data_IF_624402059928
#
_entry.id   IF_624402059928
#
_cell.length_a   1.000
_cell.length_b   1.000
_cell.length_c   1.000
_cell.angle_alpha   90.00
_cell.angle_beta   90.00
_cell.angle_gamma   90.00
#
_symmetry.space_group_name_H-M   'P 1'
#
loop_
_entity.id
_entity.type
_entity.pdbx_description
1 polymer ?
#
# COMPACT_ATOMS: atom_id res chain seq x y z
N UNK A 1 -23.83 30.00 5.72
CA UNK A 1 -23.20 29.49 4.42
C UNK A 1 -23.22 30.38 3.40
N UNK A 2 -22.07 30.26 3.23
CA UNK A 2 -21.55 31.19 2.18
C UNK A 2 -20.85 30.58 1.05
N UNK A 3 -21.81 30.91 -0.19
CA UNK A 3 -20.67 29.76 -1.45
C UNK A 3 -20.98 31.39 -2.70
N UNK A 4 -19.36 30.70 -3.37
CA UNK A 4 -18.38 31.56 -4.12
C UNK A 4 -19.05 30.99 -5.83
N UNK A 5 -19.84 31.51 -6.30
CA UNK A 5 -20.71 31.36 -7.84
C UNK A 5 -19.82 31.76 -8.82
N UNK A 6 -18.59 31.39 -9.70
CA UNK A 6 -18.46 31.82 -10.87
C UNK A 6 -19.33 31.95 -11.86
N UNK A 7 -18.60 33.13 -13.15
CA UNK A 7 -19.88 33.38 -14.00
C UNK A 7 -20.10 32.27 -14.84
N UNK A 8 -21.81 31.95 -14.70
CA UNK A 8 -22.24 31.14 -15.61
C UNK A 8 -22.31 31.26 -16.76
N UNK A 9 -22.69 30.49 -17.78
CA UNK A 9 -23.12 30.57 -19.30
C UNK A 9 -24.57 30.86 -19.37
N UNK A 10 -25.21 31.09 -20.56
CA UNK A 10 -26.59 30.81 -20.18
C UNK A 10 -27.20 29.26 -20.41
N UNK A 11 -27.90 29.00 -20.08
CA UNK A 11 -28.51 27.80 -19.50
C UNK A 11 -28.23 26.91 -18.72
N UNK A 12 -27.17 27.55 -18.02
CA UNK A 12 -26.56 26.64 -16.74
C UNK A 12 -27.63 27.61 -15.32
N UNK A 13 -27.33 26.53 -14.33
CA UNK A 13 -28.25 26.50 -13.04
C UNK A 13 -27.37 25.92 -11.98
N UNK A 14 -27.08 26.63 -10.94
CA UNK A 14 -26.52 26.30 -9.78
C UNK A 14 -27.60 25.70 -8.95
N UNK A 15 -27.04 24.37 -8.47
CA UNK A 15 -28.20 23.35 -7.85
C UNK A 15 -27.31 22.78 -6.97
N UNK A 16 -27.84 22.50 -5.63
CA UNK A 16 -27.22 21.98 -4.44
C UNK A 16 -28.20 20.31 -4.51
N UNK A 17 -27.50 18.97 -4.49
CA UNK A 17 -28.14 18.06 -4.68
C UNK A 17 -27.43 17.22 -3.57
N UNK A 18 -27.66 16.10 -3.04
CA UNK A 18 -29.28 16.81 -2.57
C UNK A 18 -30.14 17.79 -1.81
N UNK A 19 -31.30 18.27 -2.03
CA UNK A 19 -32.08 19.08 -1.74
C UNK A 19 -31.16 19.63 -0.07
N UNK A 20 -30.94 20.75 -0.17
CA UNK A 20 -30.60 21.12 1.32
C UNK A 20 -28.96 20.50 1.90
N UNK A 21 -28.22 19.88 0.74
CA UNK A 21 -27.00 19.43 0.95
C UNK A 21 -26.09 20.91 0.84
N UNK A 22 -24.50 20.42 1.67
CA UNK A 22 -23.72 21.44 1.03
C UNK A 22 -22.98 21.47 -0.14
N UNK A 23 -22.98 20.89 -1.03
CA UNK A 23 -22.74 20.10 -2.01
C UNK A 23 -23.12 21.09 -3.50
N UNK A 24 -22.64 21.88 -4.31
CA UNK A 24 -23.15 22.81 -5.00
C UNK A 24 -22.70 22.31 -6.53
N UNK A 25 -23.22 22.21 -7.65
CA UNK A 25 -22.78 22.19 -8.74
C UNK A 25 -23.18 22.72 -9.89
N UNK A 26 -23.05 22.71 -11.26
CA UNK A 26 -23.75 23.46 -12.31
C UNK A 26 -24.55 22.00 -12.83
N UNK A 27 -25.58 22.44 -13.01
CA UNK A 27 -26.13 21.78 -14.18
C UNK A 27 -27.41 22.40 -14.54
N UNK A 28 -27.55 21.52 -16.16
CA UNK A 28 -28.01 22.08 -17.60
C UNK A 28 -29.53 21.97 -17.20
N UNK A 29 -30.35 21.60 -16.35
CA UNK A 29 -31.56 21.75 -16.13
C UNK A 29 -31.94 22.23 -15.09
N UNK A 30 -33.61 23.28 -15.20
CA UNK A 30 -34.40 24.20 -14.46
C UNK A 30 -34.99 23.17 -13.51
N UNK A 31 -34.81 23.16 -12.65
CA UNK A 31 -35.09 22.92 -11.50
C UNK A 31 -36.00 23.65 -10.67
N UNK A 32 -36.57 24.97 -10.63
CA UNK A 32 -37.33 25.57 -9.98
C UNK A 32 -38.63 24.99 -9.66
N UNK A 33 -38.88 24.91 -8.36
CA UNK A 33 -39.90 24.07 -7.55
C UNK A 33 -40.10 22.96 -7.72
N UNK A 34 -38.63 21.85 -8.20
CA UNK A 34 -39.11 20.96 -8.31
C UNK A 34 -37.12 20.09 -6.77
N UNK A 35 -37.46 18.73 -7.05
CA UNK A 35 -36.35 18.32 -6.69
C UNK A 35 -35.36 18.82 -7.88
N UNK A 36 -34.03 18.93 -7.09
CA UNK A 36 -32.83 19.37 -7.87
C UNK A 36 -31.89 17.70 -8.23
N UNK A 37 -31.56 18.17 -9.60
CA UNK A 37 -31.27 16.72 -10.41
C UNK A 37 -30.08 16.32 -9.81
N UNK A 38 -29.46 15.14 -9.49
CA UNK A 38 -27.43 14.30 -9.26
C UNK A 38 -27.13 15.37 -10.28
N UNK A 39 -25.72 15.64 -9.59
CA UNK A 39 -24.53 15.91 -10.76
C UNK A 39 -24.96 14.51 -11.90
N UNK A 40 -24.27 15.39 -13.04
CA UNK A 40 -24.45 14.78 -14.35
C UNK A 40 -23.68 13.44 -14.72
N UNK A 41 -22.88 13.07 -14.71
CA UNK A 41 -21.92 11.76 -14.45
C UNK A 41 -20.87 11.50 -13.26
N UNK A 42 -21.36 10.40 -12.75
CA UNK A 42 -20.18 10.11 -11.44
C UNK A 42 -19.79 8.55 -11.82
N UNK A 43 -19.66 8.00 -13.28
CA UNK A 43 -19.31 7.06 -13.41
C UNK A 43 -17.67 6.82 -13.94
N UNK A 44 -17.21 7.83 -13.94
CA UNK A 44 -16.07 8.16 -14.53
C UNK A 44 -14.92 8.32 -13.14
N UNK A 45 -14.41 7.52 -12.68
CA UNK A 45 -13.41 7.85 -11.68
C UNK A 45 -11.70 7.06 -11.62
N UNK A 46 -11.09 7.79 -10.95
CA UNK A 46 -9.50 7.66 -10.95
C UNK A 46 -9.53 6.39 -9.95
N UNK A 47 -8.66 5.56 -11.13
CA UNK A 47 -8.29 4.15 -10.75
C UNK A 47 -7.18 3.72 -10.47
N UNK A 48 -5.86 4.62 -11.21
CA UNK A 48 -4.72 3.82 -10.63
C UNK A 48 -3.72 4.90 -10.69
N UNK A 49 -2.92 5.35 -9.84
CA UNK A 49 -1.90 6.34 -9.80
C UNK A 49 -0.11 5.78 -9.54
N UNK A 50 0.22 6.43 -10.71
CA UNK A 50 1.97 6.58 -10.81
C UNK A 50 2.58 7.47 -9.89
N UNK A 51 2.68 7.97 -8.77
CA UNK A 51 3.46 9.20 -8.79
C UNK A 51 4.54 9.44 -8.70
N UNK A 52 5.05 8.02 -8.11
CA UNK A 52 6.33 8.38 -7.94
C UNK A 52 7.16 6.95 -8.86
N UNK A 53 7.22 6.91 -9.90
CA UNK A 53 7.93 5.57 -10.54
C UNK A 53 9.40 5.22 -9.92
N UNK A 54 9.71 4.68 -10.25
CA UNK A 54 11.72 4.23 -9.61
C UNK A 54 12.19 4.91 -11.09
N UNK A 55 13.49 5.65 -10.36
CA UNK A 55 14.29 6.50 -11.23
C UNK A 55 14.85 5.80 -12.43
N UNK A 56 14.19 4.61 -12.61
CA UNK A 56 14.91 3.54 -13.49
C UNK A 56 13.66 3.95 -14.98
N UNK A 57 12.79 4.02 -14.72
CA UNK A 57 11.70 4.27 -15.52
C UNK A 57 11.48 5.58 -16.36
N UNK A 58 12.52 6.60 -15.37
CA UNK A 58 12.55 8.09 -16.18
C UNK A 58 10.82 8.72 -15.97
N UNK A 59 10.41 9.32 -16.93
CA UNK A 59 9.24 10.32 -17.00
C UNK A 59 7.82 9.42 -16.55
N UNK A 60 7.76 8.16 -16.10
CA UNK A 60 6.74 7.19 -15.85
C UNK A 60 5.13 7.20 -15.05
N UNK A 61 5.26 8.33 -15.06
CA UNK A 61 4.00 9.11 -13.90
C UNK A 61 2.45 9.04 -15.01
N UNK A 62 1.96 8.74 -14.39
CA UNK A 62 0.25 8.74 -15.22
C UNK A 62 -0.31 8.55 -14.15
N UNK A 63 -2.47 8.97 -14.40
CA UNK A 63 -3.20 8.97 -13.80
C UNK A 63 -3.87 7.99 -14.97
N UNK A 64 -4.49 6.79 -14.02
CA UNK A 64 -5.80 5.97 -15.11
C UNK A 64 -7.35 6.54 -14.63
N UNK A 65 -7.86 6.48 -15.46
CA UNK A 65 -9.13 6.73 -15.42
C UNK A 65 -10.23 5.16 -15.98
N UNK A 66 -11.48 5.26 -15.19
CA UNK A 66 -11.77 3.96 -15.45
C UNK A 66 -13.43 4.54 -15.51
N UNK A 67 -14.52 3.64 -16.46
CA UNK A 67 -15.46 4.09 -16.50
C UNK A 67 -16.79 2.83 -15.95
N UNK A 68 -16.97 3.28 -14.85
CA UNK A 68 -17.83 1.67 -13.88
C UNK A 68 -19.14 1.69 -14.35
N UNK A 69 -19.44 3.19 -15.48
CA UNK A 69 -21.06 2.89 -15.72
C UNK A 69 -21.21 1.47 -16.86
N UNK A 70 -22.54 1.95 -17.26
CA UNK A 70 -23.02 1.28 -18.21
C UNK A 70 -23.30 2.19 -19.48
N UNK A 71 -22.70 3.31 -19.40
CA UNK A 71 -22.81 4.74 -21.05
C UNK A 71 -21.69 4.86 -21.08
N UNK A 72 -21.41 4.81 -22.08
CA UNK A 72 -20.30 5.72 -23.14
C UNK A 72 -20.37 6.62 -22.47
N UNK A 73 -19.60 7.77 -21.87
CA UNK A 73 -18.99 9.15 -21.32
C UNK A 73 -17.95 9.51 -22.69
N UNK A 74 -18.77 11.10 -23.17
CA UNK A 74 -18.06 11.91 -24.20
C UNK A 74 -16.88 12.84 -22.92
N UNK A 75 -15.98 12.73 -23.02
CA UNK A 75 -14.79 13.28 -22.18
C UNK A 75 -14.32 14.75 -22.88
N UNK A 76 -14.83 14.81 -24.02
CA UNK A 76 -14.68 16.42 -24.67
C UNK A 76 -14.44 17.60 -23.61
N UNK A 77 -13.12 18.24 -23.71
CA UNK A 77 -12.99 19.46 -23.06
C UNK A 77 -13.13 18.78 -21.01
N UNK A 78 -13.26 18.02 -20.67
CA UNK A 78 -13.15 17.46 -19.32
C UNK A 78 -11.71 18.23 -19.11
N UNK A 79 -11.20 18.04 -17.72
CA UNK A 79 -9.98 18.64 -16.97
C UNK A 79 -9.71 17.28 -16.07
N UNK A 80 -8.30 17.42 -16.32
CA UNK A 80 -7.77 16.64 -15.38
C UNK A 80 -6.93 17.32 -14.92
N UNK A 81 -7.18 17.70 -12.97
CA UNK A 81 -6.24 19.00 -12.54
C UNK A 81 -5.86 18.36 -11.22
N UNK A 82 -4.81 19.24 -10.78
CA UNK A 82 -4.20 19.44 -9.54
C UNK A 82 -2.55 19.56 -9.48
N UNK A 83 -1.44 18.76 -8.99
CA UNK A 83 -0.03 18.47 -9.90
C UNK A 83 0.08 18.44 -10.99
N UNK A 84 -1.03 18.40 -11.57
CA UNK A 84 -0.79 18.17 -13.35
C UNK A 84 -2.42 18.83 -14.32
N UNK A 85 -1.75 19.16 -15.52
CA UNK A 85 -3.33 19.94 -15.88
C UNK A 85 -3.31 18.94 -17.36
N UNK A 86 -4.30 18.82 -17.71
CA UNK A 86 -4.42 17.83 -18.81
C UNK A 86 -6.25 18.37 -19.57
N UNK A 87 -6.07 18.44 -20.17
CA UNK A 87 -7.41 19.19 -21.51
C UNK A 87 -7.54 17.85 -21.76
N UNK A 88 -9.00 16.36 -22.07
CA UNK A 88 -9.05 16.06 -22.79
C UNK A 88 -9.54 16.34 -24.45
N UNK A 89 -8.94 16.10 -25.25
CA UNK A 89 -9.13 16.42 -26.68
C UNK A 89 -10.45 16.45 -26.87
N UNK A 90 -11.07 16.94 -28.28
CA UNK A 90 -12.56 16.69 -28.57
C UNK A 90 -12.71 15.20 -29.04
N UNK A 91 -13.62 14.69 -28.87
CA UNK A 91 -13.57 13.42 -29.76
C UNK A 91 -13.32 12.25 -28.42
N UNK A 92 -12.75 12.57 -27.53
CA UNK A 92 -12.48 11.72 -26.47
C UNK A 92 -13.39 11.14 -26.02
N UNK A 93 -13.73 9.59 -25.88
CA UNK A 93 -14.80 8.75 -25.15
C UNK A 93 -14.42 7.86 -24.24
N UNK A 94 -14.71 7.31 -23.44
CA UNK A 94 -15.03 6.44 -22.51
C UNK A 94 -15.68 5.12 -22.33
N UNK A 95 -15.90 4.08 -22.83
CA UNK A 95 -16.60 3.24 -23.00
C UNK A 95 -16.86 2.57 -21.62
N UNK A 96 -18.24 1.69 -21.25
CA UNK A 96 -17.98 0.34 -20.54
C UNK A 96 -17.31 0.14 -20.04
N UNK A 97 -17.02 -0.59 -18.64
CA UNK A 97 -15.14 -0.94 -18.41
C UNK A 97 -14.51 -1.02 -19.19
N UNK A 98 -13.74 0.10 -20.08
CA UNK A 98 -12.87 0.64 -20.26
C UNK A 98 -11.45 1.40 -19.46
N UNK A 99 -10.27 1.61 -19.62
CA UNK A 99 -9.72 2.01 -19.28
C UNK A 99 -9.33 2.94 -20.36
N UNK A 100 -8.53 4.66 -19.50
CA UNK A 100 -8.00 5.59 -19.92
C UNK A 100 -7.02 6.03 -19.41
N UNK A 101 -5.46 5.93 -19.67
CA UNK A 101 -4.44 6.35 -18.95
C UNK A 101 -4.08 8.27 -19.57
N UNK A 102 -3.55 8.77 -18.63
CA UNK A 102 -2.94 9.76 -18.98
C UNK A 102 -2.05 9.79 -17.96
N UNK A 103 -0.81 10.43 -19.21
CA UNK A 103 0.65 10.59 -18.83
C UNK A 103 1.26 11.30 -18.97
N UNK A 104 2.66 11.40 -18.38
CA UNK A 104 3.96 12.50 -18.21
C UNK A 104 4.22 12.12 -19.63
N UNK A 105 4.62 10.93 -20.29
CA UNK A 105 4.80 10.27 -21.53
C UNK A 105 4.32 9.47 -21.62
N UNK A 106 3.23 9.72 -22.49
CA UNK A 106 2.57 8.48 -23.50
C UNK A 106 3.46 7.30 -24.66
N UNK A 107 4.71 8.60 -25.35
CA UNK A 107 5.06 7.63 -25.92
C UNK A 107 6.08 6.76 -25.01
N UNK A 108 6.32 6.70 -24.00
CA UNK A 108 7.38 5.95 -22.94
C UNK A 108 6.43 4.94 -22.50
N UNK A 109 4.86 5.20 -22.06
CA UNK A 109 4.14 4.10 -21.19
C UNK A 109 3.72 2.84 -22.79
N UNK A 110 3.44 3.64 -24.14
CA UNK A 110 3.33 2.79 -25.17
C UNK A 110 4.23 2.28 -25.22
N UNK A 111 5.81 1.82 -24.92
CA UNK A 111 6.74 1.21 -25.24
C UNK A 111 6.83 0.38 -23.82
N UNK A 112 6.38 0.44 -22.55
CA UNK A 112 6.77 -0.28 -21.31
C UNK A 112 5.53 -1.30 -21.73
N UNK A 113 4.10 -0.54 -21.58
CA UNK A 113 2.79 -1.67 -21.38
C UNK A 113 2.50 -1.91 -22.67
N UNK A 114 2.82 -1.81 -23.75
CA UNK A 114 2.40 -2.06 -25.32
C UNK A 114 1.23 -1.71 -25.65
N UNK A 115 0.22 -1.53 -26.10
CA UNK A 115 -0.91 -0.88 -26.96
C UNK A 115 -1.73 -0.72 -26.02
N UNK A 116 -1.50 -0.19 -25.33
CA UNK A 116 -2.72 0.64 -23.93
C UNK A 116 -3.15 2.02 -24.50
N UNK A 117 -4.74 1.76 -24.09
CA UNK A 117 -5.19 3.51 -24.23
C UNK A 117 -4.73 4.15 -23.71
N UNK A 118 -3.84 5.57 -24.03
CA UNK A 118 -2.72 6.13 -23.17
C UNK A 118 -3.10 7.69 -24.25
N UNK A 119 -3.19 8.39 -23.53
CA UNK A 119 -3.25 10.18 -23.95
C UNK A 119 -2.17 10.72 -22.80
N UNK A 120 -1.48 12.29 -23.34
CA UNK A 120 -0.76 13.25 -22.91
C UNK A 120 -0.31 13.58 -24.00
N UNK A 121 1.02 14.27 -23.55
CA UNK A 121 1.52 14.34 -22.28
C UNK A 121 0.95 15.67 -21.46
N UNK A 122 0.77 15.61 -20.47
CA UNK A 122 0.12 15.88 -19.66
C UNK A 122 1.24 17.27 -18.83
N UNK A 123 0.75 18.02 -18.81
CA UNK A 123 1.58 19.66 -18.07
C UNK A 123 1.59 19.18 -16.60
N UNK A 124 3.03 19.63 -15.72
CA UNK A 124 3.28 19.66 -14.50
C UNK A 124 3.56 18.15 -13.77
N UNK A 125 3.38 17.93 -12.89
CA UNK A 125 4.25 17.08 -12.19
C UNK A 125 3.49 16.16 -11.04
N UNK A 126 3.20 15.12 -10.86
CA UNK A 126 2.52 14.85 -9.54
C UNK A 126 3.46 14.67 -8.42
N UNK A 127 2.92 15.29 -7.80
CA UNK A 127 3.60 15.54 -6.14
C UNK A 127 3.91 14.14 -5.60
N UNK A 128 5.52 14.15 -5.10
CA UNK A 128 5.76 12.99 -4.58
C UNK A 128 5.36 12.57 -3.07
N UNK A 129 5.09 14.08 -2.71
CA UNK A 129 4.43 13.55 -1.39
C UNK A 129 3.19 13.87 -0.65
N UNK A 130 2.44 14.21 -1.85
CA UNK A 130 0.94 13.83 -1.94
C UNK A 130 0.08 15.13 -2.66
N UNK A 131 -1.11 14.67 -3.15
CA UNK A 131 -1.70 15.76 -4.33
C UNK A 131 -2.92 15.33 -4.27
N UNK A 132 -3.64 16.44 -4.21
CA UNK A 132 -5.33 16.69 -4.81
C UNK A 132 -4.99 16.73 -6.17
N UNK A 133 -6.06 15.55 -6.76
CA UNK A 133 -6.43 14.95 -8.01
C UNK A 133 -7.63 15.46 -8.11
N UNK A 134 -8.08 16.03 -9.20
CA UNK A 134 -9.44 16.67 -9.64
C UNK A 134 -9.79 16.19 -10.92
N UNK A 135 -10.57 15.15 -11.25
CA UNK A 135 -11.20 15.29 -12.41
C UNK A 135 -12.99 16.16 -12.76
N UNK A 136 -12.52 17.18 -13.48
CA UNK A 136 -13.73 17.72 -13.77
C UNK A 136 -14.16 18.26 -15.27
N UNK A 137 -15.67 18.16 -14.97
CA UNK A 137 -16.27 17.70 -16.48
C UNK A 137 -16.38 19.04 -17.15
N UNK A 138 -17.02 19.01 -18.40
CA UNK A 138 -16.74 20.43 -19.49
C UNK A 138 -17.25 21.50 -19.30
N UNK A 139 -17.64 21.39 -18.01
CA UNK A 139 -18.40 22.31 -16.97
C UNK A 139 -17.96 23.07 -15.77
N UNK A 140 -17.27 22.47 -15.65
CA UNK A 140 -16.20 22.70 -14.42
C UNK A 140 -16.44 22.03 -13.24
N UNK A 141 -17.51 21.16 -13.16
CA UNK A 141 -18.79 20.12 -12.03
C UNK A 141 -17.20 19.27 -11.66
N UNK A 142 -17.32 19.09 -10.36
CA UNK A 142 -16.38 17.95 -9.96
C UNK A 142 -16.76 16.61 -10.12
N UNK A 143 -16.69 15.90 -10.78
CA UNK A 143 -16.81 14.24 -11.31
C UNK A 143 -16.22 13.42 -10.69
N UNK A 144 -14.80 13.56 -10.07
CA UNK A 144 -14.13 12.48 -8.91
C UNK A 144 -13.20 13.50 -8.62
N UNK A 145 -12.32 13.07 -7.14
CA UNK A 145 -11.59 13.72 -6.82
C UNK A 145 -10.43 12.48 -5.99
N UNK A 146 -9.47 12.60 -5.87
CA UNK A 146 -8.70 11.78 -4.82
C UNK A 146 -7.33 12.76 -4.18
N UNK A 147 -7.49 12.94 -2.92
CA UNK A 147 -6.20 13.73 -1.99
C UNK A 147 -5.11 12.81 -1.88
N UNK A 148 -4.48 12.30 -2.35
CA UNK A 148 -3.46 11.10 -2.05
C UNK A 148 -2.32 11.69 -1.23
N UNK A 149 -1.95 10.63 -0.24
CA UNK A 149 -1.04 11.00 0.67
C UNK A 149 0.11 10.10 0.80
N UNK A 150 1.27 9.93 0.88
CA UNK A 150 2.75 8.96 1.19
C UNK A 150 2.92 8.59 2.52
N UNK A 151 2.38 8.61 3.54
CA UNK A 151 2.39 7.89 4.82
C UNK A 151 0.82 8.04 5.49
N UNK A 152 1.03 7.40 6.89
CA UNK A 152 -0.35 6.99 7.53
C UNK A 152 -1.01 5.68 6.74
N UNK A 153 -1.96 5.38 6.71
CA UNK A 153 -2.65 4.52 6.38
C UNK A 153 -2.74 4.36 4.82
N UNK A 154 -2.20 5.18 4.03
CA UNK A 154 -1.53 4.76 2.15
C UNK A 154 -0.46 3.83 2.35
N UNK A 155 -0.69 2.91 0.84
CA UNK A 155 0.03 2.07 0.62
C UNK A 155 1.61 2.54 0.15
N UNK A 156 2.09 2.16 1.18
CA UNK A 156 3.94 2.81 1.01
C UNK A 156 4.46 2.52 -0.38
N UNK A 157 4.32 0.98 -0.34
CA UNK A 157 4.99 0.59 -1.78
C UNK A 157 4.90 1.54 -3.41
N UNK A 158 3.75 2.04 -3.07
CA UNK A 158 3.35 3.24 -3.97
C UNK A 158 4.42 4.49 -4.19
N UNK A 159 5.04 4.40 -2.73
CA UNK A 159 6.01 5.62 -2.80
C UNK A 159 7.47 5.92 -3.16
N UNK A 160 7.45 5.37 -4.46
CA UNK A 160 9.07 5.44 -4.94
C UNK A 160 9.67 3.82 -5.25
N UNK A 161 8.87 2.80 -4.38
CA UNK A 161 9.01 1.27 -3.98
C UNK A 161 8.73 0.42 -5.37
N UNK A 162 8.23 1.34 -6.45
CA UNK A 162 8.28 -0.18 -7.61
C UNK A 162 6.39 0.11 -8.00
N UNK A 163 5.75 -0.03 -6.73
CA UNK A 163 3.99 0.18 -7.30
C UNK A 163 3.48 1.32 -7.35
N UNK A 164 2.44 1.08 -8.35
CA UNK A 164 1.44 2.21 -8.20
C UNK A 164 0.33 1.78 -7.00
N UNK A 165 -0.43 3.11 -6.49
CA UNK A 165 -1.60 2.84 -6.48
C UNK A 165 -2.81 2.31 -7.07
N UNK A 166 -3.66 1.48 -6.65
CA UNK A 166 -4.87 0.35 -7.35
C UNK A 166 -6.09 0.73 -6.67
N UNK A 167 -6.79 1.21 -7.09
CA UNK A 167 -8.01 1.22 -6.06
C UNK A 167 -8.44 0.13 -6.35
N UNK A 168 -9.04 -0.89 -5.24
CA UNK A 168 -9.34 -1.83 -4.95
C UNK A 168 -10.79 -1.94 -5.36
N UNK A 169 -11.86 -1.64 -5.34
CA UNK A 169 -13.39 -1.48 -6.33
C UNK A 169 -13.70 -0.05 -6.82
N UNK A 170 -14.09 -0.49 -7.73
CA UNK A 170 -14.71 0.65 -8.55
C UNK A 170 -16.16 1.42 -7.39
N UNK A 171 -16.88 0.30 -6.51
CA UNK A 171 -17.20 1.57 -6.07
C UNK A 171 -17.02 1.91 -4.62
N UNK A 172 -15.89 1.37 -4.22
CA UNK A 172 -15.41 1.94 -2.69
C UNK A 172 -15.00 4.02 -2.94
N UNK A 173 -15.18 4.29 -1.96
CA UNK A 173 -14.82 5.54 -1.81
C UNK A 173 -13.52 5.92 -1.90
N UNK A 174 -13.02 6.39 -3.22
CA UNK A 174 -11.63 6.63 -3.82
C UNK A 174 -11.30 7.72 -3.38
N UNK A 175 -11.28 8.51 -2.15
CA UNK A 175 -11.16 9.68 -1.45
C UNK A 175 -10.67 9.07 0.35
N UNK A 176 -10.49 7.96 0.20
CA UNK A 176 -10.04 7.01 1.20
C UNK A 176 -9.03 6.14 1.34
N UNK A 177 -7.60 6.17 1.96
CA UNK A 177 -6.54 5.25 1.72
C UNK A 177 -7.00 3.62 1.79
N UNK A 178 -8.24 3.27 2.70
CA UNK A 178 -8.90 2.31 3.02
C UNK A 178 -9.01 1.97 1.26
N UNK A 179 -9.58 2.83 0.89
CA UNK A 179 -10.04 2.22 -1.22
C UNK A 179 -8.50 1.58 -1.74
N UNK A 180 -7.31 1.98 -1.56
CA UNK A 180 -6.45 1.80 -2.19
C UNK A 180 -5.18 0.66 -1.78
N UNK A 181 -4.79 -0.25 -3.04
CA UNK A 181 -3.86 -0.51 -2.69
C UNK A 181 -2.20 -0.04 -3.30
N UNK A 182 -1.16 -0.98 -2.99
CA UNK A 182 0.06 -1.14 -3.97
C UNK A 182 -0.28 -1.90 -4.91
N UNK A 183 0.18 -1.42 -6.04
CA UNK A 183 0.62 -3.08 -7.17
C UNK A 183 0.87 -4.24 -6.96
N UNK A 184 0.78 -5.44 -7.29
CA UNK A 184 0.94 -6.52 -7.13
C UNK A 184 2.47 -6.70 -8.77
N UNK A 185 3.60 -6.84 -8.00
CA UNK A 185 4.39 -6.80 -9.03
C UNK A 185 5.16 -7.78 -8.87
N UNK A 186 4.88 -8.73 -8.02
CA UNK A 186 5.11 -10.09 -8.04
C UNK A 186 6.02 -10.81 -9.27
N UNK A 187 5.24 -10.74 -9.96
CA UNK A 187 5.40 -11.72 -11.56
C UNK A 187 5.69 -11.00 -12.71
N UNK A 188 6.15 -10.02 -12.64
CA UNK A 188 7.35 -8.85 -13.59
C UNK A 188 8.63 -9.22 -13.32
N UNK A 189 9.18 -9.70 -12.06
CA UNK A 189 10.75 -9.88 -12.23
C UNK A 189 11.04 -11.19 -12.25
N UNK A 190 12.44 -11.51 -12.65
CA UNK A 190 12.89 -12.91 -13.31
C UNK A 190 14.05 -13.21 -11.82
N UNK A 191 14.16 -14.32 -11.76
CA UNK A 191 15.81 -14.52 -11.23
C UNK A 191 17.17 -14.32 -11.77
N UNK A 192 17.62 -13.46 -11.26
CA UNK A 192 19.07 -13.27 -11.73
C UNK A 192 20.33 -13.62 -10.68
N UNK A 193 20.97 -14.03 -11.61
CA UNK A 193 22.52 -14.25 -10.24
C UNK A 193 23.36 -13.33 -9.72
N UNK A 194 23.70 -13.69 -8.60
CA UNK A 194 24.57 -12.52 -8.03
C UNK A 194 25.94 -13.46 -7.41
N UNK A 195 26.79 -12.17 -7.58
CA UNK A 195 28.66 -13.10 -7.30
C UNK A 195 29.10 -11.58 -6.40
N UNK A 196 29.88 -12.52 -5.67
CA UNK A 196 30.69 -11.40 -5.05
C UNK A 196 31.84 -12.52 -4.55
N UNK A 197 33.06 -11.65 -4.48
CA UNK A 197 34.48 -12.56 -4.11
C UNK A 197 34.89 -11.02 -3.07
N UNK A 198 35.08 -11.59 -1.67
CA UNK A 198 35.95 -10.86 -0.72
C UNK A 198 37.15 -12.08 0.04
N UNK A 199 38.03 -11.49 0.79
CA UNK A 199 39.23 -12.16 1.53
C UNK A 199 37.69 -12.07 3.07
N UNK A 200 37.95 -12.96 3.75
CA UNK A 200 37.55 -13.02 5.47
C UNK A 200 38.60 -12.74 6.22
N UNK A 201 38.47 -11.35 6.62
CA UNK A 201 39.69 -10.97 7.49
C UNK A 201 39.58 -11.17 9.10
N UNK A 202 38.44 -11.52 9.47
CA UNK A 202 37.62 -11.95 11.07
C UNK A 202 38.11 -10.66 12.04
N UNK A 203 37.45 -9.14 11.44
CA UNK A 203 38.10 -8.24 12.16
C UNK A 203 37.37 -7.86 13.53
N UNK A 204 37.17 -9.07 14.10
CA UNK A 204 36.28 -8.82 15.72
C UNK A 204 37.31 -8.34 16.17
N UNK A 205 36.41 -7.17 17.29
CA UNK A 205 36.99 -6.65 18.84
C UNK A 205 36.84 -7.09 19.56
N UNK A 206 35.62 -8.25 19.76
CA UNK A 206 34.59 -8.17 21.21
C UNK A 206 34.01 -9.96 21.27
N UNK A 207 34.41 -10.27 21.87
CA UNK A 207 34.35 -11.86 22.04
C UNK A 207 35.06 -12.89 21.34
N UNK A 208 34.67 -13.90 21.30
CA UNK A 208 35.23 -15.22 20.49
C UNK A 208 34.62 -15.22 19.41
N UNK A 209 35.83 -15.10 18.44
CA UNK A 209 35.41 -14.39 16.80
C UNK A 209 34.44 -15.58 16.10
N UNK A 210 34.87 -17.07 16.82
CA UNK A 210 33.93 -18.42 16.31
C UNK A 210 32.20 -17.99 16.12
N UNK A 211 32.04 -17.47 17.60
CA UNK A 211 30.34 -17.49 17.63
C UNK A 211 30.09 -16.62 16.76
N UNK A 212 30.79 -15.91 16.30
CA UNK A 212 29.76 -14.12 14.79
C UNK A 212 31.00 -14.99 13.46
N UNK A 213 30.69 -16.00 13.47
CA UNK A 213 30.94 -16.60 11.68
C UNK A 213 29.73 -16.52 10.85
N UNK A 214 28.92 -15.32 10.78
CA UNK A 214 27.97 -15.50 10.15
C UNK A 214 27.68 -15.08 8.89
N UNK A 215 26.55 -15.31 7.77
CA UNK A 215 26.58 -14.19 6.84
C UNK A 215 24.92 -13.16 7.17
N UNK A 216 25.12 -12.05 6.49
CA UNK A 216 23.74 -11.83 6.79
C UNK A 216 23.24 -11.22 5.33
N UNK A 217 22.13 -11.04 5.14
CA UNK A 217 21.21 -10.20 4.06
C UNK A 217 20.07 -9.17 5.19
N UNK A 218 20.46 -8.50 4.31
CA UNK A 218 18.85 -7.18 4.75
C UNK A 218 18.80 -6.34 3.60
N UNK A 219 17.22 -5.38 3.97
CA UNK A 219 16.89 -4.26 2.69
C UNK A 219 16.90 -3.16 3.87
N UNK A 220 17.31 -2.41 3.57
CA UNK A 220 17.74 -1.41 4.11
C UNK A 220 16.20 -0.21 4.45
N UNK A 221 15.28 -0.09 3.49
CA UNK A 221 13.64 0.13 3.60
C UNK A 221 12.94 -0.78 3.55
N UNK A 222 11.97 -0.60 3.08
CA UNK A 222 10.65 -1.72 3.29
C UNK A 222 10.65 -2.20 1.68
N UNK A 223 10.65 -3.49 1.47
CA UNK A 223 10.43 -4.22 0.15
C UNK A 223 9.68 -6.02 0.72
N UNK A 224 10.34 -6.35 -0.84
CA UNK A 224 10.23 -7.82 -0.52
C UNK A 224 11.11 -8.66 -1.90
N UNK A 225 11.90 -9.25 -1.73
CA UNK A 225 13.27 -10.07 -2.37
C UNK A 225 12.89 -11.69 -1.75
N UNK A 226 13.23 -12.03 -3.56
CA UNK A 226 12.88 -13.82 -3.37
C UNK A 226 14.57 -13.72 -3.65
N UNK A 227 15.21 -14.97 -2.71
CA UNK A 227 16.46 -14.99 -2.82
C UNK A 227 16.40 -16.46 -2.86
N UNK A 228 17.70 -17.55 -4.01
CA UNK A 228 17.74 -18.74 -3.71
C UNK A 228 18.95 -19.36 -3.94
N UNK A 229 19.67 -20.72 -3.67
CA UNK A 229 20.75 -20.71 -4.05
C UNK A 229 22.02 -20.25 -3.27
N UNK A 230 21.92 -20.04 -1.91
CA UNK A 230 22.70 -19.54 -1.59
C UNK A 230 23.71 -20.09 -0.72
N UNK A 231 25.26 -20.08 -1.51
CA UNK A 231 26.60 -20.71 -1.53
C UNK A 231 27.85 -19.97 -0.99
N UNK A 232 28.06 -19.93 -0.44
CA UNK A 232 29.41 -19.49 0.38
C UNK A 232 30.46 -20.03 0.30
N UNK A 233 31.45 -20.30 -0.56
CA UNK A 233 32.68 -21.13 -0.50
C UNK A 233 33.77 -20.57 -1.06
N UNK A 234 34.94 -21.24 0.01
CA UNK A 234 36.40 -21.56 -0.28
C UNK A 234 36.76 -21.38 -1.40
N UNK A 235 37.05 -20.00 -2.17
CA UNK A 235 38.12 -19.82 -3.63
C UNK A 235 36.74 -20.14 -4.86
N UNK A 236 35.13 -20.04 -4.36
CA UNK A 236 34.42 -20.16 -5.52
C UNK A 236 33.82 -21.76 -5.55
N UNK A 237 34.74 -22.79 -5.21
CA UNK A 237 34.90 -24.30 -5.36
C UNK A 237 35.35 -25.31 -4.18
N UNK A 238 35.15 -24.52 -3.31
CA UNK A 238 35.41 -25.31 -1.36
C UNK A 238 33.91 -25.69 -1.35
N UNK A 239 33.70 -26.90 -0.40
CA UNK A 239 31.84 -26.87 -0.08
C UNK A 239 31.67 -25.46 0.43
N UNK A 240 30.23 -25.57 0.68
CA UNK A 240 29.57 -24.85 0.75
C UNK A 240 29.27 -24.21 2.55
N UNK A 241 30.10 -23.37 3.17
CA UNK A 241 30.41 -22.82 4.83
C UNK A 241 29.23 -22.63 5.08
N UNK A 242 27.97 -22.44 4.61
CA UNK A 242 26.69 -22.16 5.32
C UNK A 242 25.95 -23.39 6.03
N UNK A 243 25.36 -23.49 7.52
CA UNK A 243 24.82 -24.29 7.77
C UNK A 243 23.40 -24.37 7.38
N UNK A 244 22.82 -25.48 7.00
CA UNK A 244 21.16 -25.47 6.67
C UNK A 244 20.54 -24.27 5.55
N UNK A 245 21.55 -23.81 4.63
CA UNK A 245 21.25 -22.53 4.43
C UNK A 245 20.23 -22.57 3.30
N UNK A 246 19.05 -24.40 3.26
CA UNK A 246 17.94 -24.61 3.04
C UNK A 246 17.01 -24.39 3.86
N UNK A 247 16.90 -24.02 5.06
CA UNK A 247 15.90 -24.26 6.29
C UNK A 247 15.91 -22.88 7.11
N UNK A 248 14.68 -22.34 7.89
CA UNK A 248 14.49 -21.02 8.58
C UNK A 248 14.70 -22.12 9.63
N UNK A 249 15.45 -21.20 10.83
CA UNK A 249 14.63 -21.59 12.14
C UNK A 249 13.59 -20.87 12.73
N UNK A 250 12.84 -21.30 13.33
CA UNK A 250 12.12 -21.00 14.52
C UNK A 250 12.44 -21.18 15.67
N UNK A 251 13.38 -21.53 16.28
CA UNK A 251 13.94 -21.54 17.50
C UNK A 251 14.96 -20.61 17.58
N UNK A 252 14.78 -19.14 17.07
CA UNK A 252 15.99 -18.35 17.24
C UNK A 252 17.28 -18.93 17.36
N UNK A 253 18.20 -19.46 16.32
CA UNK A 253 19.31 -20.02 16.74
C UNK A 253 19.92 -19.84 15.04
N UNK A 254 20.47 -19.01 14.52
CA UNK A 254 21.45 -19.25 13.13
C UNK A 254 21.90 -20.04 12.58
N UNK A 255 21.74 -21.54 14.04
CA UNK A 255 22.90 -22.60 13.72
C UNK A 255 22.05 -23.64 12.89
N UNK A 256 21.04 -23.68 13.09
CA UNK A 256 19.43 -24.32 12.39
C UNK A 256 19.11 -24.58 10.69
N UNK A 257 19.74 -22.90 10.29
CA UNK A 257 18.87 -22.39 9.26
C UNK A 257 18.46 -20.85 9.48
N UNK A 258 18.18 -19.98 8.60
CA UNK A 258 18.55 -18.93 8.48
C UNK A 258 17.37 -18.46 9.79
N UNK A 259 17.88 -16.90 10.10
CA UNK A 259 16.90 -16.83 11.06
C UNK A 259 16.26 -14.91 10.98
N UNK A 260 15.43 -14.88 11.18
CA UNK A 260 15.16 -13.31 10.93
C UNK A 260 15.50 -12.60 12.18
N UNK A 261 15.65 -11.13 12.34
CA UNK A 261 15.90 -10.35 13.37
C UNK A 261 15.28 -8.92 12.80
N UNK A 262 14.56 -8.36 14.03
CA UNK A 262 13.94 -6.47 13.85
C UNK A 262 13.51 -6.34 12.92
N UNK A 263 13.23 -5.71 12.13
CA UNK A 263 12.03 -5.57 10.82
C UNK A 263 11.95 -6.74 9.84
N UNK A 264 12.59 -7.63 9.95
CA UNK A 264 13.04 -8.66 8.67
C UNK A 264 11.80 -9.83 9.52
N UNK A 265 11.00 -9.67 10.32
CA UNK A 265 10.29 -10.63 11.29
C UNK A 265 9.82 -11.52 10.42
N UNK A 266 9.23 -10.87 9.27
CA UNK A 266 7.95 -11.31 8.28
C UNK A 266 8.63 -12.43 7.32
N UNK A 267 10.25 -12.28 7.15
CA UNK A 267 10.49 -13.48 5.95
C UNK A 267 10.94 -14.39 6.71
N UNK A 268 10.57 -15.75 5.39
CA UNK A 268 10.42 -16.89 5.92
C UNK A 268 10.80 -17.58 4.64
N UNK A 269 10.64 -19.08 4.62
CA UNK A 269 10.83 -20.11 3.69
C UNK A 269 9.88 -20.70 3.22
N UNK A 270 9.96 -20.24 1.49
CA UNK A 270 8.61 -21.35 0.91
C UNK A 270 9.47 -22.23 -0.17
N UNK A 271 9.61 -23.57 0.23
CA UNK A 271 10.26 -24.60 -0.78
C UNK A 271 11.91 -24.44 -0.17
N UNK A 272 12.67 -23.73 -1.03
CA UNK A 272 14.25 -23.50 -1.15
C UNK A 272 14.06 -22.44 -1.52
N UNK A 273 13.21 -21.38 -1.76
CA UNK A 273 13.42 -20.22 -1.37
C UNK A 273 13.25 -18.87 -0.35
N UNK A 274 14.00 -18.08 -0.12
CA UNK A 274 14.38 -17.16 1.18
C UNK A 274 13.33 -16.05 0.43
N UNK A 275 12.38 -16.02 0.89
CA UNK A 275 11.43 -14.76 1.01
C UNK A 275 11.91 -13.81 2.17
N UNK A 276 12.77 -12.68 1.84
CA UNK A 276 13.41 -11.69 2.64
C UNK A 276 12.34 -10.56 2.71
N UNK A 277 11.94 -10.49 3.24
CA UNK A 277 10.71 -9.25 3.73
C UNK A 277 11.19 -7.96 4.75
N UNK A 278 11.15 -6.73 4.54
CA UNK A 278 11.43 -5.89 5.43
C UNK A 278 10.43 -4.84 5.31
N UNK A 279 9.81 -4.18 6.69
CA UNK A 279 8.85 -3.10 7.30
C UNK A 279 9.33 -2.07 7.03
N UNK A 280 10.20 -1.72 6.89
CA UNK A 280 10.82 -0.46 6.31
C UNK A 280 10.93 0.28 7.62
N UNK A 281 10.34 -0.14 8.95
CA UNK A 281 10.80 0.93 9.97
C UNK A 281 11.83 0.30 10.42
N UNK A 282 12.95 0.66 11.35
CA UNK A 282 14.03 0.06 12.10
C UNK A 282 13.15 0.48 13.58
N UNK A 283 13.63 -0.68 13.94
CA UNK A 283 13.39 -0.71 15.87
C UNK A 283 15.36 -0.55 16.50
N UNK A 284 15.44 -0.53 17.40
CA UNK A 284 16.57 -0.03 17.89
C UNK A 284 17.40 -1.55 18.13
N UNK A 285 17.20 -2.34 17.51
CA UNK A 285 17.97 -3.48 16.91
C UNK A 285 18.27 -3.96 16.15
N UNK A 286 19.00 -5.02 15.74
CA UNK A 286 19.55 -5.47 14.34
C UNK A 286 18.64 -5.57 13.55
N UNK A 287 18.18 -5.26 12.16
CA UNK A 287 17.58 -5.65 11.24
C UNK A 287 18.36 -6.22 10.02
N UNK A 288 18.10 -8.17 10.20
CA UNK A 288 19.02 -8.54 9.50
C UNK A 288 17.63 -10.02 8.98
N UNK A 289 18.57 -10.55 8.30
CA UNK A 289 18.34 -12.25 8.13
C UNK A 289 20.05 -12.86 8.16
N UNK A 290 20.05 -13.49 9.26
CA UNK A 290 20.73 -14.41 9.58
C UNK A 290 21.33 -15.86 9.48
N UNK A 291 22.73 -16.37 9.33
CA UNK A 291 22.66 -17.86 9.02
C UNK A 291 24.27 -18.14 9.72
N UNK A 292 24.34 -19.13 9.91
CA UNK A 292 26.16 -19.11 10.51
C UNK A 292 27.08 -20.16 9.39
N UNK A 293 27.70 -19.08 9.75
CA UNK A 293 28.86 -19.80 8.41
C UNK A 293 30.12 -20.84 9.59
N UNK A 294 30.51 -21.69 10.25
CA UNK A 294 31.34 -21.96 11.12
C UNK A 294 32.39 -22.54 10.46
N UNK A 295 32.19 -22.70 8.70
CA UNK A 295 33.49 -23.44 7.97
C UNK A 295 34.35 -21.71 7.32
N UNK A 296 33.76 -20.30 7.89
CA UNK A 296 35.18 -19.51 7.73
C UNK A 296 35.84 -19.43 8.82
N UNK A 297 37.01 -19.09 7.87
CA UNK A 297 38.88 -19.31 7.99
C UNK A 297 39.47 -18.12 7.72
N UNK A 298 39.93 -16.97 8.73
CA UNK A 298 40.35 -15.90 8.52
C UNK A 298 41.71 -16.17 6.83
N UNK A 299 41.98 -15.02 6.66
CA UNK A 299 42.33 -14.87 5.24
C UNK A 299 42.38 -15.63 4.25
N UNK A 300 41.10 -16.60 4.40
CA UNK A 300 40.56 -16.97 3.32
C UNK A 300 40.30 -16.17 1.67
N UNK A 301 40.11 -16.32 0.57
CA UNK A 301 39.19 -15.85 -0.49
C UNK A 301 38.01 -16.70 -0.44
N UNK A 302 36.78 -15.81 -0.33
CA UNK A 302 35.32 -16.35 -0.08
C UNK A 302 34.76 -16.05 -1.06
N UNK A 303 33.86 -16.90 -2.61
CA UNK A 303 32.99 -16.06 -3.39
C UNK A 303 31.61 -16.76 -2.99
N UNK A 304 30.67 -15.46 -2.84
CA UNK A 304 29.44 -15.36 -2.12
C UNK A 304 28.71 -15.57 -3.64
N UNK A 305 27.53 -16.88 -3.62
CA UNK A 305 27.01 -17.02 -4.91
C UNK A 305 25.37 -17.08 -4.15
N UNK A 306 24.27 -16.63 -5.26
CA UNK A 306 22.97 -16.44 -4.99
C UNK A 306 22.31 -16.30 -6.10
N UNK A 307 20.91 -16.52 -6.08
CA UNK A 307 19.88 -16.41 -7.27
C UNK A 307 18.71 -15.18 -6.74
N UNK A 308 18.76 -14.13 -6.81
CA UNK A 308 17.64 -13.16 -6.74
C UNK A 308 16.90 -12.43 -7.47
N UNK A 309 15.59 -11.99 -7.30
CA UNK A 309 14.38 -11.27 -7.71
C UNK A 309 13.93 -10.40 -6.98
N UNK A 310 13.76 -9.51 -7.23
CA UNK A 310 12.96 -8.05 -6.67
C UNK A 310 12.03 -8.53 -7.02
N UNK A 311 10.97 -8.32 -5.87
CA UNK A 311 9.30 -8.15 -5.96
C UNK A 311 8.66 -6.85 -5.61
N UNK A 312 8.89 -6.24 -5.12
CA UNK A 312 8.77 -4.80 -4.58
C UNK A 312 9.98 -4.06 -3.48
N UNK A 313 9.59 -3.03 -3.57
CA UNK A 313 10.03 -1.79 -2.36
C UNK A 313 11.81 -1.40 -3.14
N UNK A 314 12.85 -2.05 -1.74
CA UNK A 314 14.20 -1.56 -2.19
C UNK A 314 14.81 -2.72 -3.15
N UNK A 315 15.48 -2.23 -3.83
CA UNK A 315 16.27 -2.72 -4.88
C UNK A 315 17.63 -3.42 -4.55
N UNK A 316 18.10 -2.41 -3.59
CA UNK A 316 18.60 -2.72 -2.86
C UNK A 316 19.48 -3.95 -1.97
N UNK A 317 19.97 -4.90 -1.99
CA UNK A 317 19.96 -6.17 -1.39
C UNK A 317 21.69 -5.71 -0.54
N UNK A 318 21.47 -6.15 0.30
CA UNK A 318 23.19 -5.77 1.49
C UNK A 318 22.98 -7.68 1.84
N UNK A 319 24.00 -7.97 1.60
CA UNK A 319 25.07 -8.85 2.17
C UNK A 319 26.42 -9.00 2.18
N UNK A 320 26.69 -8.94 3.50
CA UNK A 320 28.09 -9.09 4.41
C UNK A 320 27.98 -10.47 5.67
N UNK A 321 29.46 -10.57 5.70
CA UNK A 321 29.64 -11.26 7.35
C UNK A 321 29.57 -10.77 8.24
N UNK A 322 29.68 -10.87 9.38
CA UNK A 322 29.69 -10.37 10.94
C UNK A 322 30.68 -9.15 10.68
N UNK A 323 31.92 -9.56 10.19
CA UNK A 323 32.72 -8.60 10.09
C UNK A 323 33.39 -7.96 9.15
N UNK A 324 32.04 -7.36 8.41
CA UNK A 324 31.86 -6.89 6.59
C UNK A 324 33.43 -6.97 6.33
N UNK A 325 33.90 -8.07 6.04
CA UNK A 325 34.81 -7.86 5.38
C UNK A 325 34.94 -8.49 3.88
N UNK A 326 33.54 -9.66 4.23
CA UNK A 326 32.74 -9.77 2.57
C UNK A 326 31.74 -9.50 2.51
N UNK A 327 31.38 -8.07 2.07
CA UNK A 327 30.26 -7.69 1.84
C UNK A 327 30.35 -6.50 0.23
N UNK A 328 28.73 -6.39 0.31
CA UNK A 328 28.47 -6.13 -1.06
C UNK A 328 26.89 -5.18 -1.22
N UNK A 329 26.57 -4.52 -0.86
CA UNK A 329 25.33 -3.87 -2.06
C UNK A 329 25.35 -4.37 -3.02
N UNK A 330 24.00 -5.24 -3.04
CA UNK A 330 23.69 -5.79 -4.93
C UNK A 330 22.46 -4.86 -5.51
N UNK A 331 22.38 -4.53 -6.49
CA UNK A 331 21.55 -3.74 -6.77
C UNK A 331 20.99 -4.96 -7.59
N UNK A 332 19.63 -4.39 -7.69
CA UNK A 332 18.56 -6.09 -8.25
C UNK A 332 18.16 -5.58 -9.16
N UNK A 333 17.45 -6.41 -10.53
CA UNK A 333 16.91 -6.07 -11.84
C UNK A 333 15.50 -5.50 -11.40
N UNK A 334 15.16 -4.36 -11.32
CA UNK A 334 13.77 -4.01 -11.50
C UNK A 334 13.08 -4.04 -12.44
N UNK A 335 12.07 -4.04 -13.28
CA UNK A 335 11.00 -4.14 -14.11
C UNK A 335 11.01 -3.06 -14.54
N UNK A 336 10.47 -2.54 -15.77
CA UNK A 336 10.36 -1.26 -16.11
C UNK A 336 8.91 -1.10 -16.62
N UNK A 337 8.21 -1.70 -16.60
CA UNK A 337 6.72 -2.37 -16.75
C UNK A 337 5.95 -2.49 -15.50
N UNK A 338 5.80 -1.87 -14.23
CA UNK A 338 5.55 -1.19 -13.16
C UNK A 338 3.79 -0.51 -13.40
N UNK A 339 3.38 -1.17 -11.92
CA UNK A 339 1.96 -0.62 -12.72
C UNK A 339 0.64 -1.61 -13.23
N UNK A 340 -0.50 -1.38 -13.71
CA UNK A 340 -1.24 -2.06 -14.40
C UNK A 340 -1.98 -1.24 -15.22
N UNK A 341 -1.34 0.06 -15.89
CA UNK A 341 -2.01 0.70 -16.61
C UNK A 341 -2.71 0.32 -18.10
N UNK A 342 -3.72 0.16 -18.32
CA UNK A 342 -4.90 -0.16 -19.40
C UNK A 342 -5.59 -1.54 -18.87
N UNK A 343 -5.31 -2.24 -17.70
CA UNK A 343 -5.94 -3.33 -17.34
C UNK A 343 -6.62 -3.17 -15.84
N UNK A 344 -7.32 -4.68 -15.55
CA UNK A 344 -7.53 -4.52 -14.46
C UNK A 344 -6.66 -4.36 -13.37
N UNK A 345 -6.97 -3.74 -12.35
CA UNK A 345 -5.76 -3.73 -11.02
C UNK A 345 -5.40 -4.42 -10.21
N UNK A 346 -4.05 -5.51 -9.94
CA UNK A 346 -3.75 -6.50 -9.89
C UNK A 346 -4.12 -6.65 -8.03
N UNK A 347 -5.20 -5.89 -7.54
CA UNK A 347 -5.38 -5.85 -5.91
C UNK A 347 -6.66 -5.50 -6.42
N UNK A 348 -7.27 -5.56 -7.29
CA UNK A 348 -8.90 -5.90 -7.58
C UNK A 348 -9.75 -6.62 -6.45
N UNK A 349 -10.78 -5.94 -5.67
CA UNK A 349 -11.76 -7.42 -5.24
C UNK A 349 -12.90 -7.33 -6.16
N UNK A 350 -13.33 -8.60 -6.00
CA UNK A 350 -14.39 -9.04 -6.43
C UNK A 350 -15.98 -8.43 -5.79
N UNK A 351 -15.77 -7.98 -4.97
CA UNK A 351 -17.02 -7.07 -4.36
C UNK A 351 -16.35 -5.82 -3.22
N UNK A 352 -16.84 -4.64 -3.27
CA UNK A 352 -16.51 -3.84 -2.57
C UNK A 352 -16.16 -3.82 -0.65
N UNK A 353 -15.21 -3.63 -0.29
CA UNK A 353 -14.95 -4.00 1.16
C UNK A 353 -15.73 -2.55 1.43
N UNK A 354 -16.32 -2.89 2.91
CA UNK A 354 -16.72 -1.79 4.20
C UNK A 354 -15.32 -0.67 3.77
N UNK A 355 -15.46 0.29 4.43
CA UNK A 355 -14.19 1.11 4.09
C UNK A 355 -14.62 1.72 6.01
N UNK A 356 -12.81 1.41 6.84
CA UNK A 356 -13.16 1.77 8.40
C UNK A 356 -12.38 3.46 8.53
N UNK A 357 -13.24 4.51 9.19
CA UNK A 357 -12.74 5.56 9.41
C UNK A 357 -12.93 5.96 10.58
N UNK A 358 -11.81 7.09 11.09
CA UNK A 358 -11.71 7.52 12.29
C UNK A 358 -12.00 6.93 13.43
N UNK A 359 -11.50 5.64 13.47
CA UNK A 359 -11.34 4.82 15.11
C UNK A 359 -10.97 5.79 15.94
N UNK A 360 -12.08 5.63 17.10
CA UNK A 360 -11.45 6.69 18.24
C UNK A 360 -11.93 5.98 19.52
N UNK A 361 -11.70 6.62 20.59
CA UNK A 361 -11.90 5.87 21.97
C UNK A 361 -12.06 6.98 22.88
N UNK A 362 -13.18 7.09 23.56
CA UNK A 362 -13.12 7.95 24.86
C UNK A 362 -13.35 7.12 25.95
N UNK A 363 -12.20 8.12 27.33
CA UNK A 363 -11.82 8.99 27.28
C UNK A 363 -10.28 8.20 26.52
N UNK A 364 -9.86 9.41 26.31
CA UNK A 364 -8.51 9.52 25.65
C UNK A 364 -7.30 8.99 26.41
N UNK A 365 -7.70 8.92 27.77
CA UNK A 365 -6.50 8.82 28.99
C UNK A 365 -7.79 8.03 29.67
N UNK A 366 -8.12 6.77 29.68
CA UNK A 366 -9.06 6.27 30.66
C UNK A 366 -8.04 5.74 31.78
N UNK A 367 -9.15 5.62 33.23
CA UNK A 367 -8.90 5.28 34.54
C UNK A 367 -9.61 4.03 34.30
N UNK A 368 -8.92 2.89 35.26
CA UNK A 368 -9.78 1.53 35.81
C UNK A 368 -11.02 1.60 35.80
N UNK A 369 -11.24 2.86 36.55
CA UNK A 369 -13.08 2.91 36.84
C UNK A 369 -14.24 3.86 35.12
N UNK A 370 -13.09 3.84 34.50
CA UNK A 370 -14.18 4.74 33.38
C UNK A 370 -14.89 3.79 32.30
N UNK A 371 -15.76 3.86 31.88
CA UNK A 371 -16.08 2.70 30.85
C UNK A 371 -16.12 3.41 29.26
N UNK A 372 -14.86 2.56 28.91
CA UNK A 372 -14.63 3.42 27.66
C UNK A 372 -15.41 3.29 26.54
N UNK A 373 -15.48 3.64 25.32
CA UNK A 373 -16.43 4.14 24.45
C UNK A 373 -15.73 3.81 23.13
N UNK A 374 -15.66 2.98 22.42
CA UNK A 374 -14.91 3.15 21.15
C UNK A 374 -15.92 3.07 19.97
N UNK A 375 -15.46 4.32 19.08
CA UNK A 375 -16.49 4.55 17.88
C UNK A 375 -15.38 4.55 16.49
N UNK A 376 -16.27 4.11 15.37
CA UNK A 376 -15.78 3.90 13.94
C UNK A 376 -16.86 4.57 13.19
N UNK A 377 -16.32 5.33 12.10
CA UNK A 377 -17.15 5.81 10.50
C UNK A 377 -16.90 4.16 9.92
N UNK A 378 -18.45 3.90 9.14
CA UNK A 378 -17.94 2.76 8.15
C UNK A 378 -18.84 3.24 7.28
N UNK A 379 -17.76 3.96 6.15
CA UNK A 379 -18.49 4.01 4.92
C UNK A 379 -18.81 2.38 3.90
N UNK A 380 -20.01 1.87 3.81
CA UNK A 380 -20.14 0.41 3.13
C UNK A 380 -21.45 1.19 1.95
N UNK A 381 -21.30 0.49 0.89
CA UNK A 381 -23.03 0.48 -0.19
C UNK A 381 -24.22 -0.17 0.50
N UNK A 382 -23.00 -1.55 1.50
CA UNK A 382 -23.71 -2.49 2.06
C UNK A 382 -23.94 -2.81 3.22
N UNK A 383 -25.20 -3.17 3.98
CA UNK A 383 -25.01 -3.51 5.59
C UNK A 383 -23.72 -3.88 5.94
N UNK A 384 -22.81 -3.78 6.62
CA UNK A 384 -21.65 -4.20 7.60
C UNK A 384 -21.65 -4.98 8.45
N UNK A 385 -21.34 -5.83 8.62
CA UNK A 385 -21.25 -6.01 10.32
C UNK A 385 -19.56 -5.90 11.11
N UNK A 386 -20.00 -4.81 12.43
CA UNK A 386 -18.66 -4.19 12.78
C UNK A 386 -18.52 -5.12 14.39
N UNK A 387 -17.33 -5.07 14.39
CA UNK A 387 -16.89 -6.05 15.18
C UNK A 387 -15.90 -5.10 16.06
N UNK A 388 -15.92 -5.27 17.29
CA UNK A 388 -14.76 -4.57 18.07
C UNK A 388 -13.82 -5.99 18.39
N UNK A 389 -12.60 -5.90 18.31
CA UNK A 389 -11.74 -6.98 18.66
C UNK A 389 -10.72 -6.33 20.32
N UNK A 390 -10.77 -6.78 20.88
CA UNK A 390 -9.60 -6.17 22.41
C UNK A 390 -9.41 -7.77 23.11
N UNK A 391 -8.27 -6.96 23.37
CA UNK A 391 -7.32 -7.79 24.80
C UNK A 391 -6.74 -6.99 25.58
N UNK A 392 -6.46 -7.83 26.76
CA UNK A 392 -5.27 -7.38 27.80
C UNK A 392 -4.10 -8.04 27.34
N UNK A 393 -3.24 -7.85 27.11
CA UNK A 393 -2.19 -9.10 26.59
C UNK A 393 -1.36 -9.04 28.01
N UNK A 394 -1.15 -10.29 28.29
CA UNK A 394 -0.26 -10.88 29.43
C UNK A 394 1.40 -11.12 29.28
N UNK A 395 2.03 -11.27 30.26
CA UNK A 395 3.48 -10.59 30.48
C UNK A 395 3.85 -12.09 28.46
N UNK A 396 3.16 -12.83 28.38
CA UNK A 396 3.39 -13.64 26.97
C UNK A 396 3.37 -13.55 25.84
N UNK A 397 2.23 -12.00 25.91
CA UNK A 397 1.82 -11.71 25.14
C UNK A 397 0.56 -12.43 23.80
N UNK A 398 0.26 -13.19 24.17
CA UNK A 398 -0.30 -14.71 24.11
C UNK A 398 -2.01 -14.82 24.38
N UNK A 399 -3.01 -13.70 24.96
CA UNK A 399 -3.86 -13.59 25.68
C UNK A 399 -5.08 -13.50 24.40
N UNK A 400 -6.02 -14.75 24.26
CA UNK A 400 -7.18 -14.57 22.86
C UNK A 400 -7.50 -13.28 23.01
N UNK A 401 -7.75 -12.54 21.43
CA UNK A 401 -8.60 -11.70 21.14
C UNK A 401 -9.89 -12.11 21.68
N UNK A 402 -10.51 -11.42 22.48
CA UNK A 402 -12.33 -10.93 22.86
C UNK A 402 -12.77 -10.05 21.75
N UNK A 403 -14.37 -10.43 21.24
CA UNK A 403 -15.26 -10.14 19.87
C UNK A 403 -16.11 -9.38 20.92
N UNK A 404 -16.50 -7.88 20.16
CA UNK A 404 -17.87 -7.47 21.07
C UNK A 404 -18.31 -6.86 19.47
N UNK A 405 -20.06 -6.92 19.35
CA UNK A 405 -20.59 -6.01 18.01
C UNK A 405 -20.74 -4.87 18.08
N UNK A 406 -20.29 -4.07 17.33
CA UNK A 406 -20.64 -2.53 17.39
C UNK A 406 -21.96 -2.40 16.85
N UNK A 407 -22.59 -0.91 17.17
CA UNK A 407 -23.80 -0.85 16.65
C UNK A 407 -24.18 0.53 16.30
N UNK A 408 -24.84 0.61 15.23
CA UNK A 408 -25.11 1.79 14.63
C UNK A 408 -26.50 1.97 14.77
N UNK A 409 -27.48 2.03 15.61
CA UNK A 409 -28.93 1.84 16.03
C UNK A 409 -29.55 2.42 16.95
N UNK A 410 -28.70 3.54 18.22
CA UNK A 410 -28.70 4.16 18.79
C UNK A 410 -28.91 3.61 20.49
N UNK A 411 -27.73 2.75 20.45
CA UNK A 411 -27.74 1.68 21.51
C UNK A 411 -25.76 1.06 22.09
N UNK A 412 -25.76 0.89 22.61
CA UNK A 412 -24.63 0.12 23.57
C UNK A 412 -23.11 1.22 23.03
N UNK A 413 -23.69 3.13 23.23
CA UNK A 413 -22.80 3.77 23.21
C UNK A 413 -22.78 4.80 21.73
N UNK A 414 -23.85 4.15 21.11
CA UNK A 414 -24.07 4.88 19.45
C UNK A 414 -25.10 5.57 20.08
N UNK A 415 -24.54 7.06 19.43
CA UNK A 415 -25.51 8.51 20.18
C UNK A 415 -26.64 8.59 18.87
N UNK A 416 -26.61 8.28 17.68
CA UNK A 416 -27.79 8.71 16.60
C UNK A 416 -27.82 7.28 15.69
N UNK A 417 -28.79 6.83 15.67
CA UNK A 417 -28.92 5.51 14.80
C UNK A 417 -28.63 5.75 13.30
N UNK A 418 -28.15 5.01 12.52
CA UNK A 418 -27.85 5.04 11.18
C UNK A 418 -27.16 6.11 10.30
N UNK A 419 -26.19 6.85 11.46
CA UNK A 419 -25.40 7.67 10.48
C UNK A 419 -24.19 7.15 9.72
N UNK A 420 -24.06 5.75 10.18
CA UNK A 420 -22.08 5.34 9.61
C UNK A 420 -21.67 5.25 11.01
N UNK A 421 -21.50 5.99 12.05
CA UNK A 421 -20.86 5.84 13.57
C UNK A 421 -20.97 4.86 14.32
N UNK A 422 -20.12 3.66 13.96
CA UNK A 422 -20.74 2.55 15.10
C UNK A 422 -19.89 2.49 15.77
N UNK A 423 -20.17 2.12 17.50
CA UNK A 423 -19.86 2.13 18.18
C UNK A 423 -20.16 1.00 19.67
N UNK A 424 -19.14 0.64 20.07
CA UNK A 424 -19.49 -0.02 21.35
C UNK A 424 -18.61 0.18 22.70
N UNK A 425 -19.09 -0.21 23.65
CA UNK A 425 -18.51 -0.07 25.42
C UNK A 425 -17.38 -1.27 25.69
N UNK A 426 -16.31 -1.10 25.95
CA UNK A 426 -15.26 -1.91 26.13
C UNK A 426 -15.55 -2.29 27.55
N UNK A 427 -15.29 -3.54 27.90
CA UNK A 427 -15.55 -4.10 28.78
C UNK A 427 -15.00 -3.58 30.39
N UNK A 428 -15.07 -3.51 31.33
CA UNK A 428 -13.85 -3.16 32.21
C UNK A 428 -12.92 -3.75 32.62
N UNK A 429 -11.98 -3.18 32.66
CA UNK A 429 -10.44 -3.05 32.71
C UNK A 429 -9.74 -2.63 34.08
N UNK A 430 -9.82 -3.52 35.16
CA UNK A 430 -9.32 -2.91 36.45
C UNK A 430 -7.95 -3.10 37.09
N UNK A 431 -7.33 -3.60 36.51
CA UNK A 431 -5.94 -3.45 37.01
C UNK A 431 -5.07 -2.40 36.59
N UNK A 432 -4.50 -1.58 37.46
CA UNK A 432 -3.76 -0.54 37.36
C UNK A 432 -2.63 -0.95 36.32
N UNK A 433 -2.41 0.44 35.51
CA UNK A 433 -1.73 0.30 34.47
C UNK A 433 -1.59 -0.58 33.14
N UNK A 434 -2.96 -1.38 33.20
CA UNK A 434 -2.78 -2.60 32.23
C UNK A 434 -3.09 -1.75 30.92
N UNK A 435 -2.48 -1.66 29.75
CA UNK A 435 -2.58 -1.98 28.32
C UNK A 435 -3.93 -2.86 27.98
N UNK A 436 -4.55 -2.10 27.34
CA UNK A 436 -5.50 -2.16 26.40
C UNK A 436 -5.34 -2.40 25.19
N UNK A 437 -5.41 -3.41 24.47
CA UNK A 437 -5.04 -3.23 22.88
C UNK A 437 -6.23 -3.54 22.42
N UNK A 438 -6.74 -3.16 21.24
CA UNK A 438 -8.16 -3.37 20.40
C UNK A 438 -7.75 -2.93 18.70
N UNK A 439 -8.45 -3.34 18.14
CA UNK A 439 -8.85 -2.95 16.89
C UNK A 439 -10.39 -2.89 16.44
N UNK A 440 -10.49 -2.45 15.51
CA UNK A 440 -11.92 -3.09 14.78
C UNK A 440 -11.85 -3.26 13.35
N UNK A 441 -12.79 -4.58 13.07
CA UNK A 441 -12.91 -4.89 11.91
C UNK A 441 -14.16 -4.98 11.23
N UNK A 442 -14.86 -4.73 10.13
CA UNK A 442 -15.89 -4.10 9.94
C UNK A 442 -16.03 -5.26 7.99
N UNK A 443 -17.28 -6.10 8.22
CA UNK A 443 -17.05 -7.09 6.95
C UNK A 443 -18.66 -6.72 6.13
N UNK A 444 -18.17 -6.86 4.84
CA UNK A 444 -19.58 -6.76 3.81
C UNK A 444 -20.22 -8.31 3.89
N UNK A 445 -21.77 -8.06 3.36
CA UNK A 445 -22.29 -9.44 3.41
C UNK A 445 -21.66 -10.01 2.43
N UNK A 446 -20.64 -9.89 1.64
CA UNK A 446 -19.85 -10.36 0.57
C UNK A 446 -18.76 -11.49 1.42
N UNK A 447 -18.52 -10.94 2.32
CA UNK A 447 -17.36 -11.41 2.93
C UNK A 447 -16.22 -10.54 3.08
N UNK A 448 -16.28 -9.68 2.20
CA UNK A 448 -14.75 -9.16 2.16
C UNK A 448 -14.72 -7.89 3.39
N UNK A 449 -13.54 -7.83 3.84
CA UNK A 449 -13.44 -7.20 5.51
C UNK A 449 -12.08 -6.21 5.27
N UNK A 450 -12.26 -5.45 6.06
CA UNK A 450 -11.48 -4.29 6.52
C UNK A 450 -11.33 -4.07 7.79
N UNK A 451 -10.12 -3.28 8.40
CA UNK A 451 -9.20 -3.69 9.92
C UNK A 451 -8.74 -2.11 10.06
#
# INVERSE_FOLDING_TARGET
>A
DAHAFHLSKHGEFFQAFPDGSGEWFVGTKDTRNTTNAPARVTDVIINEIMYKPPDTQGNGEFVELFNRGKQTVNLTDWVLTGGIDFTFPPGTKLRPGEYLVIAADAGLLRSLHGAINVLGNFHGKLSNDGDLLRLLDEKGNLVNEVDYQTGGDWPELAHGRGSSLELLHPDMDNRLSSAWAASDEANKSKFRPYTHRATYTEQLTLGDPSDFRELHFFLNTSGHVIISDVELRKDGTGPNVLTNANKASFTGKSDVGWLWQGNHWASHMEGNQIHLLSEGHGDNRVNRLEIDAPGLVKSNLYELKFNARWVNGSHLLVAHTWDWSVAKVFQLDVPSNLGTPGKPNSRALTTPAAQVEQLTHYPAVPRSTDTVKVTVRVASLLSPTVMLYHRAPDASGKTPWQSKAMQDNGTAGDDVPGDGVFSALLPEYKADKQIVEFYVEARSPSGAKSV
#
